data_IF_301696025867
#
_entry.id   IF_301696025867
#
_cell.length_a   1.000
_cell.length_b   1.000
_cell.length_c   1.000
_cell.angle_alpha   90.00
_cell.angle_beta   90.00
_cell.angle_gamma   90.00
#
_symmetry.space_group_name_H-M   'P 1'
#
loop_
_entity.id
_entity.type
_entity.pdbx_description
1 polymer ?
#
# COMPACT_ATOMS: atom_id res chain seq x y z
N UNK A 1 9.33 8.73 2.27
CA UNK A 1 10.33 9.85 2.75
C UNK A 1 10.59 10.95 2.69
N UNK A 2 9.21 11.87 2.40
CA UNK A 2 9.20 12.91 3.23
C UNK A 2 7.97 13.36 4.42
N UNK A 3 7.17 12.17 4.14
CA UNK A 3 6.70 11.87 6.01
C UNK A 3 7.38 11.26 6.94
N UNK A 4 8.51 10.70 6.85
CA UNK A 4 9.67 10.63 7.76
C UNK A 4 10.70 11.66 8.10
N UNK A 5 10.81 12.29 7.43
CA UNK A 5 11.71 14.00 7.05
C UNK A 5 10.46 14.79 7.67
N UNK A 6 9.47 14.68 8.05
CA UNK A 6 7.80 15.54 8.97
C UNK A 6 7.85 14.91 10.53
N UNK A 7 8.84 13.70 10.84
CA UNK A 7 8.50 12.99 11.51
C UNK A 7 7.13 11.95 12.07
N UNK A 8 6.65 11.90 10.75
CA UNK A 8 5.52 11.50 10.48
C UNK A 8 5.75 10.19 10.50
N UNK A 9 5.26 8.56 11.10
CA UNK A 9 5.54 7.85 10.90
C UNK A 9 4.49 6.98 9.85
N UNK A 10 5.10 6.19 8.81
CA UNK A 10 4.13 5.54 8.01
C UNK A 10 3.38 4.54 8.61
N UNK A 11 1.78 4.42 9.38
CA UNK A 11 1.37 3.13 9.66
C UNK A 11 0.16 2.79 8.93
N UNK A 12 -0.35 1.81 8.63
CA UNK A 12 -1.53 1.27 8.18
C UNK A 12 -2.66 2.48 8.25
N UNK A 13 -3.22 3.31 9.21
CA UNK A 13 -4.00 4.40 9.36
C UNK A 13 -3.46 5.44 8.41
N UNK A 14 -2.61 5.63 7.96
CA UNK A 14 -1.94 6.87 7.94
C UNK A 14 -1.79 6.80 6.08
N UNK A 15 -1.66 5.31 5.64
CA UNK A 15 -1.03 4.81 4.31
C UNK A 15 -2.13 5.42 3.54
N UNK A 16 -2.50 5.99 2.43
CA UNK A 16 -3.10 6.03 1.51
C UNK A 16 -3.89 4.80 0.93
N UNK A 17 -4.71 4.29 0.69
CA UNK A 17 -5.52 3.04 0.10
C UNK A 17 -4.46 1.97 -0.62
N UNK A 18 -3.87 2.86 -1.73
CA UNK A 18 -2.80 2.18 -3.00
C UNK A 18 -2.04 1.41 -2.10
N UNK A 19 -1.18 2.21 -0.86
CA UNK A 19 0.00 1.45 -0.37
C UNK A 19 -0.50 0.77 0.74
N UNK A 20 -1.71 0.74 1.24
CA UNK A 20 -1.93 0.28 2.17
C UNK A 20 -2.29 -1.43 2.16
N UNK A 21 -2.07 -1.87 1.09
CA UNK A 21 -2.39 -3.28 0.35
C UNK A 21 -0.93 -3.40 0.74
N UNK A 22 -0.34 -2.84 -0.11
CA UNK A 22 1.39 -3.28 -0.03
C UNK A 22 1.82 -3.44 1.60
N UNK A 23 1.47 -2.92 2.31
CA UNK A 23 1.75 -2.37 3.80
C UNK A 23 1.38 -3.32 4.82
N UNK A 24 0.37 -3.80 4.02
CA UNK A 24 -0.72 -4.57 4.91
C UNK A 24 0.46 -6.54 4.57
N UNK A 25 0.88 -6.32 3.16
CA UNK A 25 1.44 -8.00 3.05
C UNK A 25 2.76 -8.05 3.85
N UNK A 26 3.65 -6.61 3.69
CA UNK A 26 4.46 -6.91 4.40
C UNK A 26 4.61 -7.05 6.28
N UNK A 27 3.74 -6.32 6.40
CA UNK A 27 3.06 -6.63 8.12
C UNK A 27 2.73 -8.10 8.22
N UNK A 28 1.90 -9.13 7.48
CA UNK A 28 1.82 -10.31 7.13
C UNK A 28 2.77 -11.45 7.10
N UNK A 29 3.40 -10.61 6.46
CA UNK A 29 4.55 -11.40 5.99
C UNK A 29 5.85 -11.56 7.18
N UNK A 30 5.79 -10.47 7.81
CA UNK A 30 6.73 -10.05 9.00
C UNK A 30 6.22 -11.22 10.30
N UNK A 31 4.64 -10.87 10.59
CA UNK A 31 3.98 -11.76 11.51
C UNK A 31 4.53 -13.30 11.10
N UNK A 32 4.30 -13.89 10.19
CA UNK A 32 4.87 -15.52 9.25
C UNK A 32 5.97 -15.56 9.79
N UNK A 33 6.95 -15.05 9.35
CA UNK A 33 8.60 -15.23 9.68
C UNK A 33 8.68 -15.02 11.34
N UNK A 34 7.97 -14.29 12.43
CA UNK A 34 7.95 -14.61 13.54
C UNK A 34 7.68 -15.59 14.29
N UNK A 35 6.01 -16.09 13.43
CA UNK A 35 5.40 -17.38 13.87
C UNK A 35 6.45 -18.50 13.64
N UNK A 36 7.15 -18.43 12.29
CA UNK A 36 7.63 -19.67 12.00
C UNK A 36 9.13 -19.48 12.93
N UNK A 37 9.89 -18.53 13.10
CA UNK A 37 11.04 -18.53 14.02
C UNK A 37 10.64 -19.00 15.05
N UNK A 38 9.72 -18.66 15.88
CA UNK A 38 9.47 -19.17 17.14
C UNK A 38 9.10 -20.87 17.11
N UNK A 39 8.23 -21.39 15.99
CA UNK A 39 8.22 -22.80 15.74
C UNK A 39 9.73 -23.50 15.84
N UNK A 40 10.80 -22.90 15.03
CA UNK A 40 12.00 -23.50 15.07
C UNK A 40 13.13 -23.41 15.99
N UNK A 41 12.58 -22.50 17.07
CA UNK A 41 13.21 -22.38 18.01
C UNK A 41 12.67 -22.85 19.20
N UNK A 42 13.18 -24.32 19.77
CA UNK A 42 12.23 -25.34 20.44
C UNK A 42 11.93 -25.31 21.92
N UNK A 43 11.23 -23.74 22.13
CA UNK A 43 10.54 -23.72 23.22
C UNK A 43 9.34 -24.23 22.88
N UNK A 44 9.20 -25.02 24.12
CA UNK A 44 8.33 -26.05 24.26
C UNK A 44 6.19 -25.37 24.11
N UNK A 45 6.32 -26.07 23.23
CA UNK A 45 4.64 -25.74 22.63
C UNK A 45 3.78 -25.46 23.51
N UNK A 46 4.00 -26.74 25.03
CA UNK A 46 3.48 -26.73 25.74
C UNK A 46 3.34 -25.19 26.76
N UNK A 47 3.56 -24.48 26.80
CA UNK A 47 4.07 -23.02 27.52
C UNK A 47 3.52 -21.91 26.60
N UNK A 48 3.31 -21.97 25.14
CA UNK A 48 3.18 -20.62 24.74
C UNK A 48 1.75 -20.73 24.48
N UNK A 49 0.86 -19.46 25.37
CA UNK A 49 -0.57 -19.60 24.73
C UNK A 49 -0.49 -19.29 23.41
N UNK A 50 -0.58 -20.80 22.62
CA UNK A 50 -1.20 -20.82 21.31
C UNK A 50 -2.68 -20.13 20.43
N UNK A 51 -3.36 -19.84 21.90
CA UNK A 51 -4.71 -18.52 21.80
C UNK A 51 -4.21 -17.34 21.43
N UNK A 52 -2.63 -17.06 21.76
CA UNK A 52 -3.20 -15.33 21.63
C UNK A 52 -2.15 -15.01 20.09
N UNK A 53 -1.72 -16.26 19.25
CA UNK A 53 -0.94 -15.85 17.72
C UNK A 53 -1.74 -15.71 16.65
N UNK A 54 -2.84 -16.92 16.86
CA UNK A 54 -3.67 -16.44 15.89
C UNK A 54 -5.11 -15.69 15.32
N UNK A 55 -4.88 -14.40 16.81
CA UNK A 55 -5.72 -13.58 17.00
C UNK A 55 -4.88 -12.24 16.01
N UNK A 56 -3.52 -12.14 16.29
CA UNK A 56 -2.94 -10.80 15.93
C UNK A 56 -2.68 -10.77 14.10
N UNK A 57 -3.08 -11.44 13.24
CA UNK A 57 -3.02 -12.02 12.27
C UNK A 57 -4.76 -11.07 12.08
N UNK A 58 -5.45 -11.62 12.32
CA UNK A 58 -7.30 -11.35 12.34
C UNK A 58 -7.14 -9.88 12.60
N UNK A 59 -6.44 -9.17 13.54
CA UNK A 59 -6.26 -7.29 14.11
C UNK A 59 -6.05 -6.79 13.11
N UNK A 60 -5.05 -7.68 12.72
CA UNK A 60 -4.14 -6.57 11.34
C UNK A 60 -5.20 -6.32 10.06
N UNK A 61 -6.03 -7.78 9.95
CA UNK A 61 -6.66 -7.56 8.48
C UNK A 61 -7.98 -7.06 9.11
N UNK A 62 -8.56 -6.28 10.34
CA UNK A 62 -9.44 -6.01 10.64
C UNK A 62 -9.32 -4.35 10.28
N UNK A 63 -7.99 -4.11 11.34
CA UNK A 63 -7.51 -2.90 11.44
C UNK A 63 -7.33 -2.39 9.64
N UNK A 64 -7.13 -2.79 8.71
CA UNK A 64 -6.77 -2.74 7.28
C UNK A 64 -8.20 -2.38 6.95
N UNK A 65 -9.22 -3.31 7.25
CA UNK A 65 -10.66 -3.46 6.63
C UNK A 65 -11.75 -2.38 7.22
N UNK A 66 -11.25 -1.95 8.26
CA UNK A 66 -12.05 -0.97 8.81
C UNK A 66 -12.32 0.59 8.49
N UNK A 67 -11.08 0.25 7.04
CA UNK A 67 -11.02 1.76 5.90
C UNK A 67 -11.77 1.74 4.76
N UNK A 68 -12.80 2.75 4.65
CA UNK A 68 -13.98 2.45 3.68
C UNK A 68 -13.27 2.85 2.60
N UNK A 69 -12.09 3.47 2.60
CA UNK A 69 -11.51 3.85 1.09
C UNK A 69 -10.36 3.05 0.73
N UNK A 70 -9.71 2.76 1.69
CA UNK A 70 -9.07 0.64 1.27
C UNK A 70 -9.89 -0.42 0.67
N UNK A 71 -11.06 -0.58 1.91
CA UNK A 71 -12.03 -2.01 0.66
C UNK A 71 -12.42 -1.24 -0.26
N UNK A 72 -12.83 -0.34 -0.53
CA UNK A 72 -13.67 0.23 -2.01
C UNK A 72 -12.54 0.51 -2.80
N UNK A 73 -10.92 0.51 -2.51
CA UNK A 73 -9.90 0.42 -3.81
C UNK A 73 -9.58 -0.87 -4.23
N UNK A 74 -9.57 -1.82 -3.21
CA UNK A 74 -9.40 -3.14 -2.87
C UNK A 74 -10.16 -3.99 -3.87
N UNK A 75 -11.73 -3.39 -3.84
CA UNK A 75 -12.69 -3.97 -4.13
C UNK A 75 -13.12 -3.94 -6.03
N UNK A 76 -11.95 -2.95 -6.81
CA UNK A 76 -11.60 -2.71 -8.01
C UNK A 76 -10.79 -3.37 -8.74
N UNK A 77 -11.19 -3.79 -9.80
CA UNK A 77 -10.46 -4.30 -10.71
C UNK A 77 -9.20 -4.06 -10.72
N UNK A 78 -8.22 -4.85 -11.08
CA UNK A 78 -6.84 -4.28 -11.16
C UNK A 78 -6.76 -2.87 -12.41
N UNK A 79 -7.37 -2.59 -13.24
CA UNK A 79 -7.17 -1.52 -14.43
C UNK A 79 -7.92 -0.38 -14.06
N UNK A 80 -8.95 -0.82 -13.13
CA UNK A 80 -9.37 0.71 -12.40
C UNK A 80 -8.40 0.93 -10.94
N UNK A 81 -7.54 0.11 -10.70
CA UNK A 81 -7.29 0.70 -9.77
C UNK A 81 -5.82 1.63 -10.19
N UNK A 82 -5.18 0.63 -11.28
CA UNK A 82 -4.29 1.78 -12.30
C UNK A 82 -4.94 2.86 -12.15
N UNK A 83 -5.94 2.94 -12.68
CA UNK A 83 -7.02 4.22 -13.88
C UNK A 83 -6.61 5.46 -12.28
N UNK A 84 -7.37 4.70 -11.45
CA UNK A 84 -7.21 5.40 -9.86
C UNK A 84 -5.88 6.12 -9.73
N UNK A 85 -5.11 5.59 -9.48
CA UNK A 85 -3.76 5.80 -9.00
C UNK A 85 -2.87 6.57 -9.80
N UNK A 86 -3.28 6.62 -11.27
CA UNK A 86 -2.54 7.35 -12.57
C UNK A 86 -3.19 8.67 -12.48
N UNK A 87 -4.75 8.87 -12.14
CA UNK A 87 -5.34 10.21 -11.88
C UNK A 87 -4.42 10.45 -10.74
N UNK A 88 -4.39 9.82 -9.74
CA UNK A 88 -3.72 10.70 -8.32
C UNK A 88 -2.46 10.86 -8.46
N UNK A 89 -1.47 10.18 -9.27
CA UNK A 89 -0.09 10.52 -9.96
C UNK A 89 0.00 12.10 -10.38
N UNK A 90 -0.95 12.22 -11.64
CA UNK A 90 -0.63 13.43 -12.29
C UNK A 90 -1.89 14.59 -11.74
N UNK A 91 -3.01 14.62 -10.88
CA UNK A 91 -3.58 15.45 -10.22
C UNK A 91 -2.95 16.15 -8.75
N UNK A 92 -2.03 15.36 -8.40
CA UNK A 92 -1.71 15.70 -6.96
C UNK A 92 -0.17 16.15 -7.04
N UNK A 93 0.89 14.66 -7.71
CA UNK A 93 1.67 15.19 -8.10
C UNK A 93 2.35 15.57 -9.41
N UNK A 94 1.38 15.74 -10.24
CA UNK A 94 2.05 16.48 -11.12
C UNK A 94 3.17 15.12 -12.63
N UNK A 95 2.63 14.36 -12.27
CA UNK A 95 3.56 13.00 -12.52
C UNK A 95 2.99 11.94 -13.43
N UNK A 96 3.73 11.74 -14.73
CA UNK A 96 3.55 10.63 -15.17
C UNK A 96 4.18 9.75 -14.82
N UNK A 97 3.83 8.39 -14.94
CA UNK A 97 3.89 7.22 -15.00
C UNK A 97 4.56 6.45 -16.45
N UNK A 98 4.27 6.59 -17.10
CA UNK A 98 4.74 6.30 -18.37
C UNK A 98 5.96 7.06 -18.99
N UNK A 99 5.44 8.47 -19.02
CA UNK A 99 7.23 9.27 -19.09
C UNK A 99 8.20 9.15 -18.37
N UNK A 100 7.93 8.82 -17.21
CA UNK A 100 9.17 8.76 -15.98
C UNK A 100 9.37 9.63 -15.39
N UNK A 101 8.67 11.53 -15.41
CA UNK A 101 9.31 12.61 -15.17
C UNK A 101 7.85 13.39 -14.16
N UNK A 102 8.32 14.47 -13.83
CA UNK A 102 7.17 15.64 -13.35
C UNK A 102 7.05 16.58 -13.99
N UNK A 103 5.79 17.24 -14.05
CA UNK A 103 5.81 18.41 -14.60
C UNK A 103 5.63 19.64 -13.79
N UNK A 104 5.48 20.72 -13.96
CA UNK A 104 6.12 21.98 -13.02
C UNK A 104 4.57 22.84 -13.00
N UNK A 105 3.70 22.42 -13.82
CA UNK A 105 2.35 22.50 -13.68
C UNK A 105 0.62 21.83 -14.31
N UNK A 106 -0.18 21.89 -14.29
CA UNK A 106 -0.97 21.18 -14.79
C UNK A 106 -1.58 21.56 -16.27
N UNK A 107 -0.78 23.03 -16.82
CA UNK A 107 -0.99 23.08 -17.97
C UNK A 107 0.50 22.70 -18.77
N UNK A 108 1.69 22.82 -18.22
CA UNK A 108 2.37 21.62 -18.58
C UNK A 108 2.44 20.18 -18.77
N UNK A 109 1.79 19.24 -18.33
CA UNK A 109 1.44 18.31 -17.86
C UNK A 109 0.57 17.99 -19.24
N UNK A 110 -0.26 18.31 -19.23
CA UNK A 110 -1.38 18.64 -20.86
C UNK A 110 -0.86 18.93 -21.94
N UNK A 111 0.26 19.86 -21.56
CA UNK A 111 0.68 20.31 -23.24
C UNK A 111 2.00 19.59 -23.44
N UNK A 112 2.70 18.78 -22.86
CA UNK A 112 3.96 17.87 -22.29
C UNK A 112 3.88 16.48 -22.53
N UNK A 113 2.87 15.78 -22.00
CA UNK A 113 2.65 14.54 -21.67
C UNK A 113 1.73 13.90 -23.19
N UNK A 114 1.68 13.17 -23.67
CA UNK A 114 1.30 12.15 -24.55
C UNK A 114 -0.54 12.00 -24.60
N UNK A 115 -0.42 11.50 -23.12
CA UNK A 115 -1.74 11.13 -22.55
C UNK A 115 -1.36 10.17 -21.47
N UNK A 116 -2.59 9.83 -20.65
CA UNK A 116 -2.76 9.32 -19.64
C UNK A 116 -2.48 7.91 -19.49
N UNK A 117 -2.61 6.86 -20.69
CA UNK A 117 -2.77 5.51 -20.65
C UNK A 117 -1.21 4.75 -21.41
N UNK A 118 -0.82 4.12 -21.30
CA UNK A 118 0.70 3.60 -21.64
C UNK A 118 0.57 3.61 -23.36
N UNK A 119 -0.70 3.28 -23.83
CA UNK A 119 -0.99 3.35 -25.16
C UNK A 119 -0.81 4.49 -26.23
N UNK A 120 -0.85 5.74 -25.07
CA UNK A 120 -0.72 7.43 -25.38
C UNK A 120 0.76 7.67 -26.00
N UNK A 121 1.93 6.30 -25.13
CA UNK A 121 3.65 6.86 -24.85
C UNK A 121 4.00 5.33 -25.93
N UNK A 122 3.60 5.20 -26.97
CA UNK A 122 4.07 4.61 -28.21
C UNK A 122 4.85 5.48 -29.33
#
# INVERSE_FOLDING_TARGET
>A
MELEKKGIELTLQRAHPFYKGIMLEEKLADLEKMKQKKLFSRISLSNAKASQEIDLESAIKEEANSDALYVEFESLEESKQLDVVLHLLRDRFLYCLYCGCHYDSQEDLIENCPGINEEDHE
#
